data_IF_534735504802
#
_entry.id   IF_534735504802
#
_cell.length_a   1.000
_cell.length_b   1.000
_cell.length_c   1.000
_cell.angle_alpha   90.00
_cell.angle_beta   90.00
_cell.angle_gamma   90.00
#
_symmetry.space_group_name_H-M   'P 1'
#
loop_
_entity.id
_entity.type
_entity.pdbx_description
1 polymer ?
#
# COMPACT_ATOMS: atom_id res chain seq x y z
N UNK A 1 -22.02 8.21 -11.96
CA UNK A 1 -22.49 7.77 -10.64
C UNK A 1 -21.84 7.92 -9.12
N UNK A 2 -22.78 8.71 -8.70
CA UNK A 2 -22.19 9.42 -7.09
C UNK A 2 -21.77 8.30 -6.24
N UNK A 3 -20.44 8.10 -6.00
CA UNK A 3 -19.80 7.34 -4.70
C UNK A 3 -19.40 7.60 -3.69
N UNK A 4 -19.36 7.36 -2.25
CA UNK A 4 -19.20 7.65 -1.39
C UNK A 4 -18.28 6.93 -0.79
N UNK A 5 -17.24 7.02 0.02
CA UNK A 5 -16.33 6.45 0.52
C UNK A 5 -15.21 7.48 1.79
N UNK A 6 -14.21 7.43 2.57
CA UNK A 6 -13.36 7.61 3.09
C UNK A 6 -11.76 7.54 2.60
N UNK A 7 -11.58 8.30 2.55
CA UNK A 7 -9.91 8.26 1.92
C UNK A 7 -9.29 8.94 2.66
N UNK A 8 -7.85 8.10 3.41
CA UNK A 8 -6.70 8.93 4.19
C UNK A 8 -7.55 9.83 5.79
N UNK A 9 -8.53 9.18 6.18
CA UNK A 9 -9.21 9.83 7.29
C UNK A 9 -10.28 11.09 6.67
N UNK A 10 -10.63 11.72 5.28
CA UNK A 10 -11.28 11.88 4.71
C UNK A 10 -12.43 11.46 3.69
N UNK A 11 -13.79 12.28 4.19
CA UNK A 11 -14.71 11.77 3.50
C UNK A 11 -14.76 12.47 2.13
N UNK A 12 -15.02 11.20 1.07
CA UNK A 12 -14.94 11.62 -0.29
C UNK A 12 -16.27 11.65 -1.32
N UNK A 13 -16.61 12.34 -1.70
CA UNK A 13 -17.96 11.92 -2.85
C UNK A 13 -18.24 12.72 -4.27
N UNK A 14 -17.28 11.19 -4.76
CA UNK A 14 -16.81 11.33 -6.40
C UNK A 14 -17.75 10.91 -7.16
N UNK A 15 -17.95 11.69 -8.62
CA UNK A 15 -18.86 11.18 -10.01
C UNK A 15 -18.41 10.40 -10.90
N UNK A 16 -18.18 9.13 -10.90
CA UNK A 16 -17.35 7.91 -11.41
C UNK A 16 -18.17 7.63 -12.07
N UNK A 17 -17.78 7.13 -13.78
CA UNK A 17 -18.17 6.01 -14.55
C UNK A 17 -18.39 4.56 -13.87
N UNK A 18 -19.26 3.70 -13.76
CA UNK A 18 -19.21 2.25 -13.41
C UNK A 18 -18.12 1.67 -13.28
N UNK A 19 -17.59 1.85 -14.97
CA UNK A 19 -16.30 0.86 -14.71
C UNK A 19 -14.66 1.31 -14.48
N UNK A 20 -14.62 2.75 -13.85
CA UNK A 20 -13.75 3.16 -13.48
C UNK A 20 -13.19 2.49 -12.36
N UNK A 21 -11.92 1.78 -12.31
CA UNK A 21 -11.17 1.29 -11.28
C UNK A 21 -10.89 2.21 -10.08
N UNK A 22 -10.41 1.54 -8.87
CA UNK A 22 -10.56 2.12 -7.64
C UNK A 22 -9.15 3.11 -7.97
N UNK A 23 -8.00 2.53 -8.53
CA UNK A 23 -6.53 3.16 -8.77
C UNK A 23 -7.14 4.01 -9.58
N UNK A 24 -7.64 4.53 -10.77
CA UNK A 24 -7.76 5.72 -11.53
C UNK A 24 -8.67 6.11 -10.70
N UNK A 25 -9.10 6.37 -9.56
CA UNK A 25 -10.01 7.40 -9.39
C UNK A 25 -9.54 7.96 -8.27
N UNK A 26 -8.75 6.95 -7.66
CA UNK A 26 -7.93 7.85 -6.60
C UNK A 26 -6.51 8.87 -7.10
N UNK A 27 -5.97 7.90 -8.42
CA UNK A 27 -5.26 8.85 -9.23
C UNK A 27 -5.55 10.01 -10.13
N UNK A 28 -6.47 9.78 -10.66
CA UNK A 28 -7.01 10.63 -11.97
C UNK A 28 -8.14 12.21 -10.64
N UNK A 29 -9.37 11.27 -10.07
CA UNK A 29 -9.76 12.04 -9.76
C UNK A 29 -9.31 12.57 -8.08
N UNK A 30 -9.30 11.94 -7.00
CA UNK A 30 -8.69 12.67 -6.27
C UNK A 30 -7.13 12.94 -5.36
N UNK A 31 -6.49 12.48 -7.14
CA UNK A 31 -4.66 13.04 -7.41
C UNK A 31 -3.47 12.57 -6.30
N UNK A 32 -4.45 11.15 -5.83
CA UNK A 32 -3.26 10.43 -4.97
C UNK A 32 -2.48 9.85 -5.60
N UNK A 33 -1.48 10.38 -6.39
CA UNK A 33 -0.63 9.46 -7.20
C UNK A 33 0.51 8.63 -6.75
N UNK A 34 0.39 8.54 -5.53
CA UNK A 34 1.87 7.22 -4.92
C UNK A 34 0.84 6.01 -4.69
N UNK A 35 0.01 5.90 -5.22
CA UNK A 35 -0.61 4.31 -5.89
C UNK A 35 -0.58 4.57 -6.97
N UNK A 36 0.33 3.53 -7.52
CA UNK A 36 1.31 3.03 -9.07
C UNK A 36 0.14 2.30 -9.80
N UNK A 37 0.32 1.91 -11.04
CA UNK A 37 -0.70 1.24 -12.06
C UNK A 37 0.32 0.43 -13.01
N UNK A 38 0.85 -0.55 -12.44
CA UNK A 38 2.10 -1.21 -13.65
C UNK A 38 1.37 -2.68 -14.85
N UNK A 39 -0.18 -3.44 -13.70
CA UNK A 39 -0.02 -4.28 -14.79
C UNK A 39 -2.34 -4.17 -15.02
N UNK A 40 -2.47 -3.84 -14.38
CA UNK A 40 -4.01 -3.87 -14.55
C UNK A 40 -4.54 -4.85 -14.70
N UNK A 41 -3.88 -5.82 -13.82
CA UNK A 41 -4.65 -7.25 -14.10
C UNK A 41 -3.91 -8.19 -12.57
N UNK A 42 -3.76 -7.33 -11.51
CA UNK A 42 -3.33 -7.57 -10.06
C UNK A 42 -2.34 -8.43 -9.80
N UNK A 43 -1.49 -9.44 -10.87
CA UNK A 43 0.10 -9.69 -10.92
C UNK A 43 1.25 -8.88 -10.06
N UNK A 44 1.02 -7.67 -10.96
CA UNK A 44 2.45 -6.74 -9.91
C UNK A 44 2.06 -5.87 -8.66
N UNK A 45 1.33 -6.00 -7.93
CA UNK A 45 1.07 -5.70 -6.51
C UNK A 45 1.48 -3.73 -6.52
N UNK A 46 1.83 -3.14 -7.63
CA UNK A 46 2.09 -1.86 -7.53
C UNK A 46 0.99 -0.74 -7.19
N UNK A 47 -0.40 -1.68 -7.47
CA UNK A 47 -1.38 -0.65 -7.21
C UNK A 47 -2.08 -0.66 -5.47
N UNK A 48 -1.39 -1.88 -4.78
CA UNK A 48 -1.65 -2.32 -3.43
C UNK A 48 -1.92 -0.85 -2.50
N UNK A 49 -3.31 -0.72 -2.19
CA UNK A 49 -4.24 -0.16 -0.96
C UNK A 49 -4.55 -1.02 0.13
N UNK A 50 -4.99 0.06 1.34
CA UNK A 50 -5.53 -0.75 1.92
C UNK A 50 -6.99 -0.76 2.47
N UNK A 51 -8.26 -1.28 1.96
CA UNK A 51 -9.12 -1.30 2.27
C UNK A 51 -10.19 -1.69 3.70
N UNK A 52 -10.60 -1.29 4.61
CA UNK A 52 -10.53 -1.19 5.45
C UNK A 52 -9.34 -2.05 6.82
N UNK A 53 -8.35 -1.85 6.27
CA UNK A 53 -7.32 -2.55 6.85
C UNK A 53 -6.31 -3.07 6.26
N UNK A 54 -7.01 -3.89 5.14
CA UNK A 54 -6.89 -5.61 4.23
C UNK A 54 -5.84 -4.60 3.01
N UNK A 55 -4.76 -5.22 2.78
CA UNK A 55 -3.99 -5.08 1.48
C UNK A 55 -4.44 -5.70 0.00
N UNK A 56 -5.01 -4.59 -0.57
CA UNK A 56 -5.94 -4.89 -1.83
C UNK A 56 -5.37 -4.60 -3.04
N UNK A 57 -5.73 -5.16 -4.39
CA UNK A 57 -5.37 -4.34 -5.90
C UNK A 57 -6.15 -3.62 -6.15
N UNK A 58 -5.97 -2.48 -5.87
CA UNK A 58 -6.96 -1.26 -6.63
C UNK A 58 -7.60 -1.31 -8.12
N UNK A 59 -6.62 -1.69 -8.63
CA UNK A 59 -6.72 -2.26 -10.07
C UNK A 59 -7.89 -3.26 -10.55
N UNK A 60 -8.06 -4.04 -10.09
CA UNK A 60 -9.19 -5.21 -9.50
C UNK A 60 -10.32 -4.47 -9.21
N UNK A 61 -10.73 -3.28 -8.49
CA UNK A 61 -11.65 -3.37 -7.71
C UNK A 61 -12.21 -1.59 -8.60
N UNK A 62 -13.95 -1.76 -8.53
CA UNK A 62 -14.01 -0.72 -9.34
C UNK A 62 -14.66 0.09 -8.23
N UNK A 63 -14.09 1.61 -8.43
CA UNK A 63 -14.64 2.59 -7.19
C UNK A 63 -16.09 2.82 -6.87
N UNK A 64 -16.80 2.04 -7.76
CA UNK A 64 -18.31 2.56 -6.89
C UNK A 64 -18.22 1.04 -5.98
N UNK A 65 -17.74 -0.33 -6.26
CA UNK A 65 -17.71 -0.86 -5.20
C UNK A 65 -17.13 -0.60 -3.80
N UNK A 66 -16.39 0.33 -3.71
CA UNK A 66 -15.46 1.02 -2.22
C UNK A 66 -17.07 1.79 -1.42
N UNK A 67 -18.07 1.45 -2.18
CA UNK A 67 -18.85 2.47 -1.20
C UNK A 67 -18.80 2.11 0.30
N UNK A 68 -18.50 2.99 0.95
CA UNK A 68 -18.69 2.95 2.11
C UNK A 68 -17.39 3.01 2.66
N UNK A 69 -16.57 2.22 2.41
CA UNK A 69 -15.37 1.84 3.00
C UNK A 69 -14.38 2.30 3.12
N UNK A 70 -13.32 2.42 4.23
CA UNK A 70 -12.07 3.24 4.55
C UNK A 70 -10.88 3.12 3.66
N UNK A 71 -10.60 3.67 2.60
CA UNK A 71 -9.40 3.57 2.12
C UNK A 71 -7.94 4.38 2.42
N UNK A 72 -6.91 3.61 2.54
CA UNK A 72 -5.46 3.92 3.29
C UNK A 72 -4.84 3.67 1.90
N UNK A 73 -4.37 4.87 1.65
CA UNK A 73 -2.68 4.81 0.42
C UNK A 73 -1.83 5.33 1.29
N UNK A 74 -0.18 5.04 0.89
CA UNK A 74 1.00 5.13 0.88
C UNK A 74 0.83 6.43 1.81
N UNK A 75 0.16 7.86 0.71
CA UNK A 75 0.44 9.19 1.17
C UNK A 75 0.23 8.70 2.72
N UNK A 76 -0.97 8.91 3.50
CA UNK A 76 -0.83 9.23 4.96
C UNK A 76 -0.40 7.82 6.00
N UNK A 77 0.51 7.01 5.36
CA UNK A 77 1.46 6.12 6.00
C UNK A 77 2.15 7.04 6.90
N UNK A 78 2.79 8.03 6.49
CA UNK A 78 3.57 8.95 6.97
C UNK A 78 2.76 10.38 7.43
N UNK A 79 2.41 10.02 9.52
CA UNK A 79 1.67 10.73 10.21
C UNK A 79 2.11 12.39 10.05
N UNK A 80 3.40 12.76 9.99
CA UNK A 80 4.00 13.70 10.54
C UNK A 80 4.93 14.00 9.22
N UNK A 81 6.25 15.54 9.36
CA UNK A 81 7.03 15.60 8.77
C UNK A 81 8.24 14.71 8.20
N UNK A 82 7.88 13.19 8.33
CA UNK A 82 9.08 12.58 8.49
C UNK A 82 8.71 11.14 7.84
N UNK A 83 10.10 10.02 7.61
CA UNK A 83 9.45 9.26 7.04
C UNK A 83 9.19 8.09 8.50
N UNK A 84 7.97 7.18 8.26
CA UNK A 84 7.72 5.94 9.32
C UNK A 84 9.44 5.22 9.66
N UNK A 85 9.00 4.51 10.62
CA UNK A 85 10.04 3.54 10.83
C UNK A 85 10.03 2.59 9.49
N UNK A 86 8.76 2.19 8.87
CA UNK A 86 9.31 0.87 7.75
C UNK A 86 9.59 1.68 6.16
N UNK A 87 9.48 3.05 6.25
CA UNK A 87 10.14 3.90 5.25
C UNK A 87 11.18 3.96 5.66
N UNK A 88 11.85 4.78 7.03
CA UNK A 88 13.26 4.91 7.14
C UNK A 88 14.11 3.34 7.20
N UNK A 89 13.47 1.98 7.32
CA UNK A 89 14.24 1.07 7.00
C UNK A 89 14.50 0.62 5.36
N UNK A 90 13.32 1.08 4.79
CA UNK A 90 13.46 1.19 3.76
C UNK A 90 14.72 1.56 3.04
N UNK A 91 14.90 2.73 3.38
CA UNK A 91 15.88 3.93 2.73
C UNK A 91 17.77 3.41 3.45
N UNK A 92 17.28 2.93 4.75
CA UNK A 92 18.67 2.39 5.64
C UNK A 92 19.04 1.19 4.88
N UNK A 93 18.18 0.06 4.64
CA UNK A 93 18.72 -1.32 3.93
C UNK A 93 18.78 -0.99 1.98
N UNK A 94 18.41 0.60 1.50
CA UNK A 94 18.53 0.40 0.20
C UNK A 94 17.48 -0.34 -0.30
N UNK A 95 16.54 -0.70 0.47
CA UNK A 95 15.47 -1.54 -0.17
C UNK A 95 14.09 -0.89 -1.49
N UNK A 96 14.88 -0.08 -2.13
CA UNK A 96 14.35 0.65 -3.38
C UNK A 96 15.74 1.09 -4.40
N UNK A 97 15.26 0.96 -5.80
CA UNK A 97 16.35 1.58 -6.83
C UNK A 97 14.95 2.56 -7.45
N UNK A 98 14.64 2.41 -8.46
CA UNK A 98 13.61 3.10 -9.74
C UNK A 98 12.45 3.61 -8.53
N UNK A 99 11.99 2.83 -7.26
CA UNK A 99 11.08 3.13 -6.44
C UNK A 99 9.56 2.81 -7.05
N UNK A 100 9.41 2.24 -8.23
CA UNK A 100 7.91 2.22 -8.83
C UNK A 100 7.35 1.02 -7.91
N UNK A 101 7.92 -0.13 -7.04
CA UNK A 101 7.52 -0.57 -6.67
C UNK A 101 6.94 -0.46 -5.10
N UNK A 102 7.41 0.55 -5.18
CA UNK A 102 7.83 0.96 -3.36
C UNK A 102 6.76 1.19 -2.64
N UNK A 103 5.86 2.05 -2.86
CA UNK A 103 4.58 2.07 -2.76
C UNK A 103 3.71 1.17 -1.99
N UNK A 104 3.51 0.03 -3.52
CA UNK A 104 2.71 -1.25 -3.07
C UNK A 104 3.73 -1.80 -2.01
N UNK A 105 5.12 -2.29 -2.07
CA UNK A 105 5.64 -2.56 -1.12
C UNK A 105 5.66 -2.56 0.26
N UNK A 106 5.69 -1.00 0.88
CA UNK A 106 5.26 -0.49 1.89
C UNK A 106 4.10 -0.64 2.40
N UNK A 107 2.94 -0.48 1.36
CA UNK A 107 1.34 -0.42 1.92
C UNK A 107 1.00 -2.28 1.59
N UNK A 108 2.03 -2.91 1.38
CA UNK A 108 1.57 -4.68 2.03
C UNK A 108 2.42 -5.09 3.48
N UNK A 109 3.13 -4.35 3.42
CA UNK A 109 4.68 -4.20 4.07
C UNK A 109 3.93 -4.22 5.72
N UNK A 110 3.19 -3.21 5.48
CA UNK A 110 2.39 -2.35 6.63
C UNK A 110 1.22 -2.99 7.18
N UNK A 111 0.36 -3.65 6.50
CA UNK A 111 -0.90 -4.43 6.53
C UNK A 111 0.14 -5.72 7.10
N UNK A 112 1.09 -6.15 6.72
CA UNK A 112 1.46 -7.74 7.48
C UNK A 112 1.75 -7.50 8.97
N UNK A 113 2.83 -6.62 8.99
CA UNK A 113 3.31 -5.41 10.33
C UNK A 113 2.41 -5.43 10.99
N UNK A 114 1.21 -4.80 11.00
CA UNK A 114 0.31 -4.39 11.80
C UNK A 114 -0.65 -5.77 12.34
N UNK A 115 -0.56 -6.71 11.58
CA UNK A 115 -1.36 -8.00 11.78
C UNK A 115 -0.39 -8.85 12.89
N UNK A 116 0.81 -9.35 12.08
CA UNK A 116 1.50 -9.83 12.45
C UNK A 116 3.12 -9.31 12.99
N UNK A 117 3.17 -8.63 14.34
CA UNK A 117 4.57 -7.93 14.55
C UNK A 117 6.12 -8.70 14.56
N UNK A 118 5.86 -9.98 14.91
CA UNK A 118 6.79 -11.25 15.24
C UNK A 118 7.01 -12.18 13.66
N UNK A 119 6.49 -11.12 12.71
CA UNK A 119 6.50 -12.51 11.30
C UNK A 119 8.03 -12.98 11.30
N UNK A 120 8.44 -14.36 10.84
CA UNK A 120 9.40 -14.17 10.62
C UNK A 120 9.93 -14.00 8.95
N UNK A 121 11.14 -14.23 8.32
CA UNK A 121 11.70 -13.56 6.56
C UNK A 121 11.06 -14.54 6.21
N UNK A 122 10.68 -16.05 5.98
CA UNK A 122 9.93 -16.76 5.15
C UNK A 122 8.30 -16.00 5.32
N UNK A 123 7.79 -15.42 6.26
CA UNK A 123 6.25 -14.89 5.72
C UNK A 123 6.73 -13.72 5.77
N UNK A 124 7.40 -12.73 5.26
CA UNK A 124 7.48 -11.83 4.80
C UNK A 124 7.46 -11.88 3.43
N UNK A 125 8.47 -13.22 2.94
CA UNK A 125 8.95 -13.19 1.71
C UNK A 125 7.54 -13.64 1.13
N UNK A 126 6.69 -14.95 1.63
CA UNK A 126 5.68 -15.50 0.95
C UNK A 126 4.60 -14.40 1.01
N UNK A 127 4.25 -13.17 1.67
CA UNK A 127 3.37 -12.02 1.88
C UNK A 127 3.93 -10.91 0.38
N UNK A 128 5.12 -10.88 0.00
CA UNK A 128 5.44 -9.57 -0.46
C UNK A 128 5.71 -10.83 -2.14
N UNK A 129 5.07 -11.74 -2.14
CA UNK A 129 5.56 -12.59 -3.27
C UNK A 129 4.58 -11.97 -4.31
N UNK A 130 3.20 -11.76 -3.87
CA UNK A 130 2.89 -10.64 -4.71
C UNK A 130 2.70 -9.38 -5.25
N UNK A 131 3.88 -9.06 -4.62
CA UNK A 131 4.74 -7.73 -5.14
C UNK A 131 5.80 -8.09 -6.11
N UNK A 132 5.72 -7.58 -7.35
CA UNK A 132 7.37 -7.30 -8.06
C UNK A 132 8.18 -6.42 -8.03
N UNK A 133 9.34 -6.63 -7.58
CA UNK A 133 10.33 -5.47 -8.05
C UNK A 133 11.29 -6.02 -8.78
N UNK A 134 11.54 -5.76 -9.76
CA UNK A 134 12.55 -5.81 -11.43
C UNK A 134 14.03 -5.17 -10.74
N UNK A 135 14.26 -4.60 -9.95
CA UNK A 135 15.38 -3.93 -9.53
C UNK A 135 16.42 -4.62 -8.23
N UNK A 136 15.44 -4.76 -7.37
CA UNK A 136 16.38 -4.94 -5.92
C UNK A 136 16.52 -6.50 -5.40
N UNK A 137 16.24 -7.88 -6.21
CA UNK A 137 16.80 -8.86 -5.51
C UNK A 137 15.78 -9.46 -4.14
N UNK A 138 14.93 -8.17 -3.94
CA UNK A 138 14.38 -8.35 -2.97
C UNK A 138 14.76 -8.69 -1.53
N UNK A 139 16.27 -9.18 -1.64
CA UNK A 139 16.93 -9.01 -0.42
C UNK A 139 16.44 -7.92 1.06
N UNK A 140 17.08 -6.90 0.12
CA UNK A 140 17.08 -5.97 0.77
C UNK A 140 15.69 -5.06 1.29
N UNK A 141 14.73 -5.54 0.50
CA UNK A 141 13.80 -5.56 1.57
C UNK A 141 13.24 -6.45 2.29
N UNK A 142 12.88 -7.63 2.52
CA UNK A 142 12.99 -8.53 2.90
C UNK A 142 13.55 -8.18 4.53
N UNK A 143 14.81 -7.52 4.39
CA UNK A 143 15.32 -7.33 5.24
C UNK A 143 15.27 -5.68 5.91
N UNK A 144 15.00 -4.95 5.33
CA UNK A 144 13.79 -3.60 5.77
C UNK A 144 12.71 -3.93 6.65
N UNK A 145 11.46 -4.75 6.30
CA UNK A 145 10.61 -5.31 6.71
C UNK A 145 10.80 -5.98 8.39
N UNK A 146 12.16 -6.58 8.12
CA UNK A 146 12.47 -7.56 9.63
C UNK A 146 12.78 -6.55 10.42
N UNK A 147 13.97 -5.43 9.91
CA UNK A 147 14.42 -4.54 10.42
C UNK A 147 12.94 -3.61 11.59
N UNK A 148 12.31 -3.04 10.78
CA UNK A 148 11.12 -2.15 11.17
C UNK A 148 10.05 -3.02 12.23
N UNK A 149 10.33 -4.23 12.33
CA UNK A 149 9.33 -4.60 12.69
C UNK A 149 8.75 -4.57 14.89
N UNK A 150 10.14 -4.36 15.05
CA UNK A 150 10.45 -3.56 16.76
C UNK A 150 9.04 -2.34 16.65
N UNK A 151 8.95 -1.57 15.85
CA UNK A 151 7.98 -0.45 15.67
C UNK A 151 6.48 -0.93 15.73
N UNK A 152 6.04 -1.98 15.16
CA UNK A 152 5.00 -2.08 15.30
C UNK A 152 4.51 -3.44 16.27
N UNK A 153 5.86 -3.70 17.22
CA UNK A 153 5.61 -3.95 18.48
C UNK A 153 4.71 -3.46 19.76
N UNK A 154 3.51 -2.93 19.97
CA UNK A 154 2.89 -2.20 20.91
C UNK A 154 2.31 -1.02 20.75
N UNK A 155 2.57 -0.86 19.19
CA UNK A 155 1.42 -0.13 18.53
C UNK A 155 -0.36 -0.29 18.73
N UNK A 156 -0.72 0.55 19.26
CA UNK A 156 -2.35 0.08 19.08
C UNK A 156 -2.71 0.19 17.97
N UNK A 157 -3.82 -0.22 17.53
CA UNK A 157 -4.82 -0.30 15.70
C UNK A 157 -5.28 0.89 16.07
#
# INVERSE_FOLDING_TARGET
>A
MTTKFEVNGKQVSVDVEPRLTLADCLRHELRLTGTHIGCEHGVCGACTVLVDGEAVRSCLILAVQAEGTKITTVEVLSKDEGLTPLQASFRKHHALQCGFCTPGMITTAHALLSEEPDCDADRVREVLSGNLCRCTGYVSIVEAVLDARAAYKGGTR
#
